data_IF_007292393228
#
_entry.id   IF_007292393228
#
_cell.length_a   1.000
_cell.length_b   1.000
_cell.length_c   1.000
_cell.angle_alpha   90.00
_cell.angle_beta   90.00
_cell.angle_gamma   90.00
#
_symmetry.space_group_name_H-M   'P 1'
#
loop_
_entity.id
_entity.type
_entity.pdbx_description
1 polymer ?
#
# COMPACT_ATOMS: atom_id res chain seq x y z
N UNK A 1 3.62 -93.51 -27.36
CA UNK A 1 3.05 -91.78 -26.49
C UNK A 1 4.55 -90.85 -26.35
N UNK A 2 4.63 -90.22 -27.19
CA UNK A 2 5.63 -88.82 -26.88
C UNK A 2 4.77 -87.41 -27.42
N UNK A 3 4.64 -87.11 -26.27
CA UNK A 3 3.68 -85.71 -25.97
C UNK A 3 4.48 -84.43 -26.18
N UNK A 4 4.02 -84.19 -27.38
CA UNK A 4 4.11 -82.55 -27.44
C UNK A 4 3.96 -81.64 -26.82
N UNK A 5 4.60 -80.69 -26.12
CA UNK A 5 4.50 -79.55 -25.37
C UNK A 5 4.57 -78.21 -26.00
N UNK A 6 3.80 -78.10 -26.53
CA UNK A 6 3.49 -76.47 -26.92
C UNK A 6 3.38 -75.41 -25.93
N UNK A 7 4.58 -74.40 -25.82
CA UNK A 7 4.89 -73.30 -25.19
C UNK A 7 3.86 -72.12 -25.36
N UNK A 8 2.88 -71.76 -25.32
CA UNK A 8 2.24 -70.19 -25.43
C UNK A 8 2.65 -69.44 -25.07
N UNK A 9 3.61 -68.17 -25.92
CA UNK A 9 4.16 -66.99 -24.69
C UNK A 9 2.96 -66.01 -25.32
N UNK A 10 2.74 -65.68 -24.23
CA UNK A 10 1.73 -64.33 -24.10
C UNK A 10 2.53 -63.00 -24.04
N UNK A 11 2.05 -62.37 -24.73
CA UNK A 11 2.54 -61.02 -24.90
C UNK A 11 1.70 -60.08 -24.46
N UNK A 12 1.55 -59.54 -22.97
CA UNK A 12 1.37 -58.51 -22.22
C UNK A 12 1.22 -57.28 -23.56
N UNK A 13 0.10 -56.19 -23.40
CA UNK A 13 0.08 -55.39 -24.14
C UNK A 13 1.08 -54.26 -23.09
N UNK A 14 1.87 -53.51 -24.01
CA UNK A 14 3.39 -52.50 -23.07
C UNK A 14 1.85 -50.94 -23.28
N UNK A 15 0.97 -50.82 -22.26
CA UNK A 15 0.69 -49.57 -21.59
C UNK A 15 1.87 -48.71 -21.50
N UNK A 16 2.18 -47.67 -22.70
CA UNK A 16 2.80 -47.08 -22.11
C UNK A 16 1.99 -45.68 -20.90
N UNK A 17 2.78 -45.91 -19.83
CA UNK A 17 2.55 -44.87 -19.08
C UNK A 17 3.22 -43.58 -19.56
N UNK A 18 2.54 -42.63 -19.79
CA UNK A 18 3.36 -40.75 -19.88
C UNK A 18 4.65 -40.79 -19.29
N UNK A 19 5.52 -39.65 -19.50
CA UNK A 19 6.85 -39.77 -18.85
C UNK A 19 5.84 -38.57 -18.11
N UNK A 20 6.23 -38.49 -16.10
CA UNK A 20 5.96 -37.16 -15.91
C UNK A 20 5.90 -35.53 -16.20
N UNK A 21 7.05 -35.62 -16.71
CA UNK A 21 7.56 -34.43 -17.69
C UNK A 21 6.33 -34.15 -19.15
N UNK A 22 5.89 -35.44 -19.63
CA UNK A 22 5.61 -35.07 -20.95
C UNK A 22 3.75 -34.56 -19.99
N UNK A 23 3.28 -35.20 -19.32
CA UNK A 23 2.08 -35.13 -18.50
C UNK A 23 2.19 -33.68 -17.92
N UNK A 24 3.40 -32.93 -17.29
CA UNK A 24 3.44 -31.53 -16.79
C UNK A 24 3.60 -30.88 -17.87
N UNK A 25 4.21 -31.08 -19.23
CA UNK A 25 3.97 -29.82 -20.68
C UNK A 25 2.71 -30.03 -21.09
N UNK A 26 1.76 -31.02 -21.20
CA UNK A 26 0.57 -30.56 -21.75
C UNK A 26 0.05 -30.27 -20.62
N UNK A 27 -0.08 -29.94 -19.62
CA UNK A 27 -0.61 -29.54 -18.39
C UNK A 27 -0.30 -27.56 -18.76
N UNK A 28 0.46 -27.74 -19.16
CA UNK A 28 1.04 -26.44 -19.75
C UNK A 28 1.23 -25.90 -20.78
N UNK A 29 0.69 -26.58 -21.95
CA UNK A 29 -0.13 -26.56 -23.38
C UNK A 29 -1.53 -26.05 -22.73
N UNK A 30 -2.02 -26.73 -22.21
CA UNK A 30 -3.33 -27.01 -22.28
C UNK A 30 -3.91 -25.23 -21.42
N UNK A 31 -2.59 -24.99 -20.34
CA UNK A 31 -3.04 -23.76 -19.77
C UNK A 31 -2.75 -22.84 -21.11
N UNK A 32 -1.81 -22.53 -21.75
CA UNK A 32 -1.93 -21.21 -22.56
C UNK A 32 -2.77 -21.77 -23.88
N UNK A 33 -3.69 -22.19 -23.72
CA UNK A 33 -5.05 -22.98 -24.56
C UNK A 33 -5.82 -22.39 -24.23
N UNK A 34 -5.98 -22.94 -22.85
CA UNK A 34 -7.73 -21.95 -22.23
C UNK A 34 -7.24 -20.74 -21.84
N UNK A 35 -6.20 -19.60 -20.94
CA UNK A 35 -5.89 -18.27 -21.71
C UNK A 35 -6.33 -17.63 -22.80
N UNK A 36 -5.70 -18.84 -24.02
CA UNK A 36 -5.79 -18.09 -25.40
C UNK A 36 -7.40 -17.97 -25.86
N UNK A 37 -8.15 -19.16 -24.94
CA UNK A 37 -9.62 -18.94 -25.45
C UNK A 37 -10.57 -18.27 -24.27
N UNK A 38 -10.08 -17.99 -23.51
CA UNK A 38 -10.60 -16.80 -22.08
C UNK A 38 -11.82 -18.04 -21.63
N UNK A 39 -11.07 -19.60 -21.49
CA UNK A 39 -11.93 -20.50 -20.91
C UNK A 39 -11.74 -20.29 -19.38
N UNK A 40 -11.85 -19.38 -18.19
CA UNK A 40 -11.89 -19.23 -17.35
C UNK A 40 -12.04 -20.81 -15.75
N UNK A 41 -13.25 -21.48 -16.51
CA UNK A 41 -13.04 -22.59 -16.01
C UNK A 41 -12.18 -23.69 -16.12
N UNK A 42 -11.57 -24.20 -17.72
CA UNK A 42 -10.32 -25.13 -17.12
C UNK A 42 -9.65 -23.96 -16.98
N UNK A 43 -8.69 -22.87 -17.21
CA UNK A 43 -7.74 -22.40 -16.54
C UNK A 43 -7.64 -22.22 -15.02
N UNK A 44 -8.64 -22.29 -14.51
CA UNK A 44 -8.44 -21.92 -13.09
C UNK A 44 -8.48 -23.39 -12.46
N UNK A 45 -9.13 -24.89 -13.07
CA UNK A 45 -9.08 -26.05 -12.56
C UNK A 45 -7.66 -26.42 -12.72
N UNK A 46 -6.44 -26.14 -13.63
CA UNK A 46 -5.59 -26.35 -13.32
C UNK A 46 -4.40 -26.22 -12.39
N UNK A 47 -4.97 -25.49 -11.08
CA UNK A 47 -4.27 -24.82 -10.12
C UNK A 47 -4.32 -26.19 -9.03
N UNK A 48 -3.01 -25.45 -8.06
CA UNK A 48 -3.73 -26.33 -6.80
C UNK A 48 -4.75 -24.91 -5.61
N UNK A 49 -4.92 -25.52 -5.21
CA UNK A 49 -5.94 -24.87 -4.37
C UNK A 49 -5.00 -23.52 -3.26
N UNK A 50 -3.75 -23.88 -3.11
CA UNK A 50 -3.06 -22.88 -2.56
C UNK A 50 -1.82 -22.41 -3.18
N UNK A 51 -2.42 -22.31 -4.90
CA UNK A 51 -1.54 -22.03 -5.87
C UNK A 51 -1.36 -20.27 -5.81
N UNK A 52 -0.17 -19.66 -5.95
CA UNK A 52 0.83 -18.57 -5.88
C UNK A 52 0.51 -18.05 -7.70
N UNK A 53 0.29 -16.57 -7.76
CA UNK A 53 0.85 -16.59 -8.98
C UNK A 53 1.94 -14.97 -8.50
N UNK A 54 2.36 -14.38 -9.46
CA UNK A 54 3.50 -13.71 -9.30
C UNK A 54 3.66 -13.02 -10.46
N UNK A 55 2.83 -11.03 -10.44
CA UNK A 55 2.92 -10.38 -11.87
C UNK A 55 4.57 -10.11 -12.28
N UNK A 56 4.66 -9.15 -13.06
CA UNK A 56 5.55 -8.30 -13.36
C UNK A 56 6.15 -7.36 -12.20
N UNK A 57 5.44 -6.20 -11.49
CA UNK A 57 5.26 -5.60 -10.27
C UNK A 57 5.65 -6.18 -9.23
N UNK A 58 6.54 -5.58 -8.24
CA UNK A 58 7.25 -6.12 -7.06
C UNK A 58 6.32 -6.54 -5.69
N UNK A 59 4.85 -5.74 -5.97
CA UNK A 59 3.63 -5.94 -5.04
C UNK A 59 2.61 -7.16 -5.60
N UNK A 60 2.96 -7.58 -6.89
CA UNK A 60 2.01 -8.56 -7.58
C UNK A 60 2.50 -10.13 -7.66
N UNK A 61 1.27 -10.64 -6.09
CA UNK A 61 1.67 -12.17 -5.39
C UNK A 61 0.33 -12.17 -4.83
N UNK A 62 -0.51 -13.02 -5.66
CA UNK A 62 -2.02 -13.55 -5.55
C UNK A 62 -1.53 -15.08 -4.92
N UNK A 63 -2.75 -15.14 -3.95
CA UNK A 63 -2.87 -16.35 -3.62
C UNK A 63 -4.21 -16.63 -4.80
N UNK A 64 -4.84 -17.88 -5.27
CA UNK A 64 -5.60 -18.56 -5.87
C UNK A 64 -7.11 -17.36 -6.45
N UNK A 65 -7.45 -17.17 -4.85
CA UNK A 65 -8.91 -16.63 -4.98
C UNK A 65 -9.23 -15.39 -5.14
N UNK A 66 -8.03 -14.75 -4.65
CA UNK A 66 -8.09 -13.44 -5.15
C UNK A 66 -7.10 -13.09 -6.69
N UNK A 67 -6.63 -14.18 -7.12
CA UNK A 67 -6.13 -14.26 -8.64
C UNK A 67 -7.49 -14.49 -9.02
N UNK A 68 -8.32 -15.23 -8.64
CA UNK A 68 -9.43 -15.82 -9.65
C UNK A 68 -10.63 -14.17 -9.39
N UNK A 69 -10.76 -13.45 -8.11
CA UNK A 69 -11.34 -12.37 -8.43
C UNK A 69 -11.56 -11.22 -9.27
N UNK A 70 -9.77 -10.85 -9.24
CA UNK A 70 -9.06 -10.35 -10.35
C UNK A 70 -9.18 -10.49 -11.89
N UNK A 71 -8.99 -11.73 -12.37
CA UNK A 71 -8.74 -12.13 -13.60
C UNK A 71 -10.04 -12.94 -14.25
N UNK A 72 -11.05 -13.13 -13.18
CA UNK A 72 -12.22 -14.07 -14.47
C UNK A 72 -12.94 -13.06 -14.72
N UNK A 73 -13.27 -12.28 -13.99
CA UNK A 73 -14.26 -11.13 -14.73
C UNK A 73 -13.50 -10.75 -16.01
N UNK A 74 -12.19 -10.77 -16.25
CA UNK A 74 -11.00 -10.38 -17.49
C UNK A 74 -11.48 -11.52 -18.30
N UNK A 75 -11.25 -12.68 -18.42
CA UNK A 75 -11.94 -14.04 -19.17
C UNK A 75 -12.89 -14.17 -19.15
N UNK A 76 -14.09 -14.03 -18.98
CA UNK A 76 -15.08 -13.94 -18.73
C UNK A 76 -16.10 -12.58 -19.96
N UNK A 77 -15.16 -11.88 -19.72
CA UNK A 77 -15.46 -10.29 -21.38
C UNK A 77 -14.69 -10.61 -22.14
N UNK A 78 -14.26 -12.24 -22.46
CA UNK A 78 -13.81 -13.16 -24.00
C UNK A 78 -12.80 -12.47 -24.43
N UNK A 79 -11.65 -11.81 -23.21
CA UNK A 79 -10.51 -11.58 -23.49
C UNK A 79 -9.49 -12.61 -22.08
N UNK A 80 -7.86 -12.82 -23.32
CA UNK A 80 -7.51 -13.80 -22.80
C UNK A 80 -6.01 -13.47 -23.29
N UNK A 81 -5.09 -13.90 -22.36
CA UNK A 81 -3.56 -13.46 -22.89
C UNK A 81 -3.40 -14.94 -23.82
N UNK A 82 -2.22 -14.05 -24.82
CA UNK A 82 -2.09 -15.01 -25.81
C UNK A 82 -0.45 -15.34 -25.68
N UNK A 83 0.40 -16.45 -25.58
CA UNK A 83 2.01 -16.52 -25.42
C UNK A 83 2.13 -17.45 -26.49
N UNK A 84 3.00 -17.31 -27.14
CA UNK A 84 3.32 -18.12 -28.08
C UNK A 84 5.17 -18.76 -27.49
N UNK A 85 4.96 -19.91 -26.82
CA UNK A 85 5.79 -20.85 -26.29
C UNK A 85 6.86 -20.78 -27.26
N UNK A 86 7.82 -20.58 -27.10
CA UNK A 86 9.72 -20.53 -27.68
C UNK A 86 10.11 -21.86 -27.44
N UNK A 87 10.46 -21.89 -25.95
CA UNK A 87 11.12 -23.03 -25.55
C UNK A 87 10.73 -23.50 -23.95
N UNK A 88 11.20 -24.83 -23.54
CA UNK A 88 10.48 -25.29 -22.11
C UNK A 88 11.29 -26.35 -21.79
N UNK A 89 11.87 -26.00 -20.30
CA UNK A 89 12.20 -27.09 -19.55
C UNK A 89 11.73 -27.25 -18.92
N UNK A 90 11.13 -28.64 -18.49
CA UNK A 90 10.98 -29.44 -17.28
C UNK A 90 11.63 -30.24 -16.21
N UNK A 91 11.72 -30.00 -15.08
CA UNK A 91 12.50 -31.10 -14.19
C UNK A 91 11.77 -31.54 -12.87
N UNK A 92 11.50 -32.75 -12.93
CA UNK A 92 10.87 -33.71 -12.17
C UNK A 92 11.67 -33.83 -11.07
N UNK A 93 11.13 -33.62 -9.88
CA UNK A 93 12.17 -33.68 -9.06
C UNK A 93 12.08 -35.07 -7.82
N UNK A 94 12.82 -35.16 -7.26
CA UNK A 94 13.49 -36.44 -6.73
C UNK A 94 12.13 -36.57 -5.92
N UNK A 95 11.50 -38.26 -5.70
CA UNK A 95 9.98 -38.39 -5.40
C UNK A 95 8.79 -37.84 -6.55
N UNK A 96 9.43 -37.79 -7.35
CA UNK A 96 8.36 -37.73 -8.95
C UNK A 96 6.88 -36.76 -8.59
N UNK A 97 6.86 -36.06 -7.33
CA UNK A 97 5.48 -35.87 -7.28
C UNK A 97 5.65 -34.33 -7.12
N UNK A 98 6.45 -33.71 -7.99
CA UNK A 98 6.97 -31.94 -8.06
C UNK A 98 7.53 -32.03 -8.87
N UNK A 99 7.30 -31.02 -9.58
CA UNK A 99 7.96 -30.64 -11.15
C UNK A 99 8.32 -29.27 -11.48
N UNK A 100 9.71 -28.76 -11.96
CA UNK A 100 9.90 -27.05 -11.62
C UNK A 100 10.07 -26.95 -12.80
N UNK A 101 9.61 -25.73 -13.71
CA UNK A 101 9.54 -25.89 -14.88
C UNK A 101 10.45 -24.15 -15.50
N UNK A 102 10.62 -23.98 -16.30
CA UNK A 102 11.02 -22.63 -16.97
C UNK A 102 10.36 -22.26 -18.53
N UNK A 103 9.78 -21.76 -19.11
CA UNK A 103 9.50 -21.16 -20.61
C UNK A 103 9.66 -20.18 -20.70
N UNK A 104 10.26 -20.09 -22.25
CA UNK A 104 10.75 -18.37 -23.01
C UNK A 104 9.14 -18.37 -23.63
N UNK A 105 8.99 -17.08 -23.63
CA UNK A 105 7.26 -17.03 -24.04
C UNK A 105 7.54 -15.46 -25.19
N UNK A 106 6.67 -15.76 -26.09
CA UNK A 106 6.66 -14.39 -27.01
C UNK A 106 5.09 -13.98 -26.68
N UNK A 107 5.19 -12.63 -26.56
CA UNK A 107 3.72 -11.95 -26.47
C UNK A 107 3.64 -10.18 -27.55
N UNK A 108 3.21 -10.40 -27.77
CA UNK A 108 3.15 -9.00 -28.71
C UNK A 108 2.82 -7.35 -28.17
N UNK A 109 2.08 -7.86 -26.87
CA UNK A 109 2.21 -6.83 -25.61
C UNK A 109 3.48 -6.68 -24.80
N UNK A 110 3.96 -7.91 -24.74
CA UNK A 110 5.41 -8.01 -23.51
C UNK A 110 6.32 -8.40 -24.76
N UNK A 111 6.46 -8.26 -26.08
CA UNK A 111 7.64 -9.44 -26.22
C UNK A 111 8.10 -10.41 -25.95
N UNK A 112 9.17 -10.23 -25.50
CA UNK A 112 10.05 -11.81 -24.65
C UNK A 112 9.95 -11.82 -23.25
N UNK A 113 9.07 -12.77 -22.61
CA UNK A 113 8.74 -13.10 -21.22
C UNK A 113 9.40 -14.47 -21.17
N UNK A 114 9.30 -14.78 -19.32
CA UNK A 114 10.14 -15.79 -18.82
C UNK A 114 8.58 -16.39 -18.34
N UNK A 115 8.15 -17.38 -18.29
CA UNK A 115 7.36 -18.05 -17.32
C UNK A 115 8.16 -19.71 -17.00
N UNK A 116 7.84 -18.85 -15.55
CA UNK A 116 8.94 -20.33 -14.53
C UNK A 116 7.65 -20.33 -13.28
N UNK A 117 7.74 -21.83 -12.80
CA UNK A 117 7.03 -22.38 -11.71
C UNK A 117 6.78 -23.48 -11.74
N UNK A 118 6.35 -24.00 -10.65
CA UNK A 118 6.49 -25.60 -9.90
C UNK A 118 4.75 -25.96 -10.23
N UNK A 119 4.79 -27.38 -10.62
CA UNK A 119 3.86 -28.21 -10.67
C UNK A 119 3.87 -29.14 -9.51
N UNK A 120 2.69 -29.45 -8.66
CA UNK A 120 2.53 -30.82 -8.02
C UNK A 120 1.67 -31.41 -8.79
N UNK A 121 1.55 -33.12 -8.16
CA UNK A 121 0.76 -34.15 -8.44
C UNK A 121 0.07 -34.36 -7.29
N UNK A 122 -1.26 -34.20 -7.43
CA UNK A 122 -2.48 -34.05 -6.75
C UNK A 122 -3.45 -34.98 -7.34
N UNK A 123 -3.63 -35.96 -6.24
CA UNK A 123 -4.77 -37.46 -6.56
C UNK A 123 -4.95 -38.46 -8.00
N UNK A 124 -3.38 -37.95 -8.48
CA UNK A 124 -2.87 -38.61 -10.19
C UNK A 124 -2.71 -37.57 -10.55
N UNK A 125 -3.36 -36.50 -10.85
CA UNK A 125 -3.35 -35.32 -11.68
C UNK A 125 -2.30 -34.55 -11.40
N UNK A 126 -1.75 -34.11 -12.28
CA UNK A 126 -0.56 -32.80 -12.32
C UNK A 126 -1.26 -31.87 -12.54
N UNK A 127 -1.15 -30.58 -11.63
CA UNK A 127 -1.97 -29.24 -11.09
C UNK A 127 -0.34 -27.91 -10.93
N UNK A 128 -0.51 -26.59 -11.05
CA UNK A 128 0.33 -25.65 -11.08
C UNK A 128 0.37 -25.02 -9.71
N UNK A 129 1.21 -24.83 -8.97
CA UNK A 129 1.23 -24.66 -7.53
C UNK A 129 1.82 -23.29 -7.62
N UNK A 130 2.64 -22.95 -8.64
CA UNK A 130 2.87 -21.26 -8.75
C UNK A 130 3.32 -21.27 -10.12
N UNK A 131 3.11 -19.80 -10.72
CA UNK A 131 3.53 -19.24 -11.87
C UNK A 131 3.74 -17.43 -11.68
N UNK A 132 5.03 -17.49 -12.31
CA UNK A 132 5.61 -15.90 -12.66
C UNK A 132 5.88 -15.96 -13.93
N UNK A 133 5.37 -14.76 -14.02
CA UNK A 133 5.63 -14.40 -15.39
C UNK A 133 6.56 -13.11 -15.26
N UNK A 134 7.69 -13.26 -16.27
CA UNK A 134 9.11 -11.96 -15.64
C UNK A 134 8.96 -11.56 -17.27
N UNK A 135 8.51 -10.47 -17.68
CA UNK A 135 9.51 -9.07 -18.35
C UNK A 135 10.68 -9.39 -18.51
N UNK A 136 11.58 -9.83 -19.48
CA UNK A 136 12.61 -10.54 -19.57
C UNK A 136 13.25 -8.84 -20.38
N UNK A 137 14.35 -8.57 -19.35
CA UNK A 137 14.85 -7.02 -19.57
C UNK A 137 16.86 -7.70 -20.78
N UNK A 138 16.92 -7.14 -21.52
CA UNK A 138 18.24 -7.26 -22.28
C UNK A 138 19.36 -6.41 -21.19
N UNK A 139 20.26 -7.14 -21.08
CA UNK A 139 21.62 -6.56 -20.47
C UNK A 139 22.43 -5.66 -21.25
N UNK A 140 22.05 -5.29 -22.55
CA UNK A 140 22.26 -4.28 -23.26
C UNK A 140 21.78 -2.70 -22.75
N UNK A 141 20.04 -3.25 -22.12
CA UNK A 141 19.65 -1.76 -21.69
C UNK A 141 19.29 -2.02 -19.97
N UNK A 142 19.70 -2.97 -19.58
CA UNK A 142 19.31 -2.88 -18.15
C UNK A 142 19.55 -1.86 -17.14
N UNK A 143 21.01 -1.35 -17.54
CA UNK A 143 21.18 0.26 -16.78
C UNK A 143 20.33 1.14 -17.33
N UNK A 144 19.63 1.32 -18.28
CA UNK A 144 18.41 2.67 -17.78
C UNK A 144 17.27 2.05 -17.90
N UNK A 145 17.05 0.76 -17.82
CA UNK A 145 16.17 0.34 -17.06
C UNK A 145 15.69 0.66 -15.40
N UNK A 146 16.87 0.11 -15.09
CA UNK A 146 17.02 0.42 -13.64
C UNK A 146 17.51 1.50 -13.14
N UNK A 147 17.49 2.76 -14.24
CA UNK A 147 17.29 3.98 -13.89
C UNK A 147 15.46 4.20 -13.83
N UNK A 148 14.85 4.01 -14.92
CA UNK A 148 13.35 4.28 -15.09
C UNK A 148 12.97 3.97 -13.82
N UNK A 149 13.46 2.58 -13.26
CA UNK A 149 12.21 1.78 -11.98
C UNK A 149 12.78 3.24 -10.80
N UNK A 150 13.62 3.47 -10.72
CA UNK A 150 14.40 4.16 -9.33
C UNK A 150 13.38 5.28 -9.55
N UNK A 151 13.27 6.05 -10.58
CA UNK A 151 12.60 7.41 -10.75
C UNK A 151 11.20 7.31 -10.87
N UNK A 152 10.68 5.69 -10.45
CA UNK A 152 9.11 6.00 -10.43
C UNK A 152 9.09 5.30 -8.80
N UNK A 153 9.91 4.54 -8.46
CA UNK A 153 10.00 3.83 -7.11
C UNK A 153 10.06 5.00 -6.32
N UNK A 154 11.06 6.13 -6.54
CA UNK A 154 11.42 7.46 -5.73
C UNK A 154 10.74 8.62 -5.99
N UNK A 155 9.32 8.57 -6.97
CA UNK A 155 8.40 9.60 -7.37
C UNK A 155 7.42 9.27 -6.41
N UNK A 156 7.25 7.78 -5.68
CA UNK A 156 6.21 7.08 -4.82
C UNK A 156 6.87 7.00 -3.98
N UNK A 157 5.35 8.05 -3.22
CA UNK A 157 5.34 8.21 -1.60
C UNK A 157 4.21 7.76 -0.93
N UNK A 158 4.26 6.86 -0.16
CA UNK A 158 3.55 6.32 1.06
C UNK A 158 2.98 7.27 2.28
N UNK A 159 1.82 8.05 2.52
CA UNK A 159 1.35 8.89 3.42
C UNK A 159 0.15 8.53 4.06
N UNK A 160 0.41 8.67 5.67
CA UNK A 160 -0.58 8.05 6.70
C UNK A 160 -0.89 9.18 7.48
N UNK A 161 -1.72 9.21 7.47
CA UNK A 161 -2.27 9.88 8.88
C UNK A 161 -3.03 9.67 9.83
N UNK A 162 -2.86 9.30 11.53
CA UNK A 162 -3.28 8.61 12.32
C UNK A 162 -3.44 9.31 14.09
N UNK A 163 -4.25 9.86 14.11
CA UNK A 163 -4.53 10.13 15.51
C UNK A 163 -4.83 8.31 16.36
N UNK A 164 -3.85 8.76 17.63
CA UNK A 164 -2.92 7.27 18.34
C UNK A 164 -3.57 7.64 19.20
N UNK A 165 -4.66 8.80 20.12
CA UNK A 165 -5.30 8.94 20.99
C UNK A 165 -4.54 9.32 22.56
N UNK A 166 -4.52 10.75 23.21
CA UNK A 166 -3.66 10.62 24.09
C UNK A 166 -3.15 9.30 24.86
N UNK A 167 -1.95 9.48 25.72
CA UNK A 167 -1.92 8.20 26.31
C UNK A 167 -2.20 8.48 27.63
N UNK A 168 -2.77 9.68 28.63
CA UNK A 168 -3.15 9.94 30.13
C UNK A 168 -5.03 9.46 29.89
N UNK A 169 -5.46 9.59 28.94
CA UNK A 169 -6.98 9.30 28.81
C UNK A 169 -7.52 7.88 29.90
N UNK A 170 -8.42 8.00 30.61
CA UNK A 170 -8.89 7.03 31.10
C UNK A 170 -9.80 5.98 30.06
N UNK A 171 -8.98 5.68 29.65
CA UNK A 171 -9.95 4.70 28.21
C UNK A 171 -10.05 3.36 28.70
N UNK A 172 -10.17 2.67 29.95
CA UNK A 172 -10.47 1.56 30.34
C UNK A 172 -9.50 0.10 29.83
N UNK A 173 -10.31 -0.64 29.71
CA UNK A 173 -8.93 -1.64 28.21
C UNK A 173 -8.47 -0.93 27.39
N UNK A 174 -8.83 0.29 26.92
CA UNK A 174 -7.91 0.83 25.66
C UNK A 174 -7.02 2.27 26.18
N UNK A 175 -6.30 1.92 27.72
CA UNK A 175 -5.49 2.58 27.87
C UNK A 175 -4.07 2.63 26.95
N UNK A 176 -3.38 3.58 27.19
CA UNK A 176 -1.88 3.42 26.14
C UNK A 176 -1.32 2.22 26.14
N UNK A 177 -0.95 1.88 27.61
CA UNK A 177 -0.15 0.88 27.84
C UNK A 177 -0.80 -1.11 27.07
N UNK A 178 -2.35 -1.01 26.66
CA UNK A 178 -2.70 -2.18 26.08
C UNK A 178 -2.40 -1.81 24.80
N UNK A 179 -2.33 -1.03 24.06
CA UNK A 179 -2.76 -0.28 22.80
C UNK A 179 -1.32 0.14 22.01
N UNK A 180 -0.21 0.25 22.30
CA UNK A 180 1.17 0.75 22.11
C UNK A 180 1.46 -0.20 21.13
N UNK A 181 1.61 -1.29 21.62
CA UNK A 181 2.47 -2.51 20.69
C UNK A 181 1.17 -2.50 19.73
N UNK A 182 -0.06 -2.96 19.43
CA UNK A 182 -1.19 -3.44 18.52
C UNK A 182 -0.85 -1.32 17.44
N UNK A 183 -0.63 -0.47 18.42
CA UNK A 183 -0.57 0.94 17.38
C UNK A 183 0.63 0.91 16.56
N UNK A 184 2.10 0.49 16.95
CA UNK A 184 3.50 0.27 16.81
C UNK A 184 3.77 -0.69 15.77
N UNK A 185 2.53 -1.92 15.94
CA UNK A 185 2.65 -3.28 14.90
C UNK A 185 1.61 -2.55 13.73
N UNK A 186 0.67 -1.64 13.58
CA UNK A 186 -0.11 -1.61 12.79
C UNK A 186 1.00 -0.70 12.04
N UNK A 187 1.54 0.57 12.28
CA UNK A 187 2.38 1.28 11.14
C UNK A 187 3.90 0.43 10.85
N UNK A 188 4.14 -0.06 11.72
CA UNK A 188 5.10 -1.32 11.02
C UNK A 188 4.78 -2.45 9.68
N UNK A 189 3.52 -2.43 9.78
CA UNK A 189 2.98 -3.24 9.13
C UNK A 189 2.79 -2.54 7.41
N UNK A 190 2.27 -1.35 7.52
CA UNK A 190 2.32 -0.39 6.59
C UNK A 190 3.52 0.13 5.82
N UNK A 191 4.26 0.54 7.01
CA UNK A 191 5.50 1.00 6.74
C UNK A 191 5.37 2.34 5.76
N UNK A 192 4.71 3.67 5.99
CA UNK A 192 4.74 4.55 5.79
C UNK A 192 6.30 5.63 5.38
N UNK A 193 5.75 6.35 4.30
CA UNK A 193 7.22 7.14 4.36
C UNK A 193 6.95 8.23 5.03
N UNK A 194 5.94 9.24 4.87
CA UNK A 194 5.62 10.30 5.90
C UNK A 194 4.40 9.43 6.92
N UNK A 195 4.30 10.03 7.88
CA UNK A 195 3.36 9.69 9.18
C UNK A 195 3.02 10.92 9.97
N UNK A 196 1.52 11.60 10.31
CA UNK A 196 1.10 12.45 10.80
C UNK A 196 0.39 11.85 12.11
N UNK A 197 0.68 11.83 13.14
CA UNK A 197 0.37 11.70 14.55
C UNK A 197 -0.30 12.50 14.97
N UNK A 198 -1.41 12.34 15.51
CA UNK A 198 -2.42 13.57 16.52
C UNK A 198 -2.63 13.00 17.68
N UNK A 199 -2.57 14.25 18.85
CA UNK A 199 -2.91 13.23 20.27
C UNK A 199 -1.69 13.08 20.75
N UNK A 200 -0.83 12.79 20.34
CA UNK A 200 0.75 12.02 21.20
C UNK A 200 1.06 13.05 22.21
N UNK A 201 1.34 12.43 23.16
CA UNK A 201 2.16 12.79 24.38
C UNK A 201 3.32 12.85 24.28
N UNK A 202 4.40 13.60 25.13
CA UNK A 202 5.78 13.42 24.78
C UNK A 202 6.30 11.70 24.68
N UNK A 203 5.84 10.99 26.04
CA UNK A 203 6.43 9.84 26.26
C UNK A 203 5.75 8.68 25.02
N UNK A 204 4.53 8.84 24.72
CA UNK A 204 4.06 8.22 23.38
C UNK A 204 5.41 8.16 22.21
N UNK A 205 5.72 9.56 21.91
CA UNK A 205 6.53 9.42 20.70
C UNK A 205 8.14 8.95 21.29
N UNK A 206 8.65 9.13 22.20
CA UNK A 206 9.70 8.33 22.63
C UNK A 206 9.27 6.56 22.50
N UNK A 207 8.30 6.24 23.32
CA UNK A 207 8.10 4.66 23.38
C UNK A 207 7.53 4.60 21.81
N UNK A 208 7.10 5.16 20.51
CA UNK A 208 7.11 4.77 19.14
C UNK A 208 8.44 5.24 18.57
N UNK A 209 9.63 5.93 18.63
CA UNK A 209 10.73 5.94 18.71
C UNK A 209 11.51 4.69 18.87
N UNK A 210 11.30 4.20 20.18
CA UNK A 210 11.85 3.02 20.01
C UNK A 210 11.87 1.87 19.87
N UNK A 211 10.29 1.52 19.50
CA UNK A 211 9.70 0.48 18.92
C UNK A 211 9.90 1.01 16.60
N UNK A 212 10.22 2.20 16.42
CA UNK A 212 10.22 1.98 15.02
C UNK A 212 11.88 2.56 14.75
N UNK A 213 12.99 2.39 15.21
CA UNK A 213 14.09 2.80 14.97
C UNK A 213 14.66 3.22 13.26
N UNK A 214 14.21 2.75 12.60
CA UNK A 214 14.03 3.54 10.56
C UNK A 214 13.17 4.67 10.67
N UNK A 215 12.90 5.25 11.58
CA UNK A 215 11.76 6.51 12.05
C UNK A 215 12.48 7.35 12.74
N UNK A 216 12.61 8.94 11.82
CA UNK A 216 12.88 10.13 12.79
C UNK A 216 11.18 10.82 12.68
N UNK A 217 11.41 11.83 13.43
CA UNK A 217 10.77 12.90 14.16
C UNK A 217 10.77 14.36 14.01
N UNK A 218 9.94 14.89 13.76
CA UNK A 218 10.17 16.78 14.21
C UNK A 218 7.77 17.07 14.18
N UNK A 219 8.23 18.22 15.40
CA UNK A 219 7.62 18.69 16.05
C UNK A 219 7.53 19.15 17.43
N UNK A 220 6.84 20.00 18.00
CA UNK A 220 6.51 20.00 18.99
C UNK A 220 5.50 20.43 20.13
N UNK A 221 5.44 20.57 21.48
CA UNK A 221 4.13 19.99 22.60
C UNK A 221 3.25 21.61 21.83
N UNK A 222 1.93 21.24 22.00
CA UNK A 222 1.21 22.77 21.93
C UNK A 222 0.86 23.30 22.99
N UNK A 223 1.50 23.33 24.29
CA UNK A 223 1.26 24.01 25.33
C UNK A 223 2.00 24.86 25.59
N UNK A 224 3.70 24.57 25.72
CA UNK A 224 4.83 25.46 25.34
C UNK A 224 5.93 25.71 24.36
N UNK A 225 5.77 24.91 23.35
CA UNK A 225 6.11 24.86 22.00
C UNK A 225 7.80 23.97 22.06
N UNK A 226 7.68 23.64 23.68
CA UNK A 226 8.91 22.10 23.87
C UNK A 226 8.70 20.82 24.07
N UNK A 227 7.82 20.53 24.65
CA UNK A 227 7.40 19.21 25.38
C UNK A 227 6.48 19.29 26.11
N UNK A 228 5.45 19.97 26.43
CA UNK A 228 4.10 20.42 27.33
C UNK A 228 3.09 19.97 26.19
N UNK A 229 1.85 19.23 26.95
CA UNK A 229 0.93 19.23 26.06
C UNK A 229 0.92 17.88 24.76
N UNK A 230 -0.08 17.87 24.06
CA UNK A 230 -0.20 17.55 23.23
C UNK A 230 0.51 17.86 21.65
N UNK A 231 1.41 16.74 20.70
CA UNK A 231 1.88 17.27 19.61
C UNK A 231 1.36 16.71 18.32
N UNK A 232 1.27 16.93 17.17
CA UNK A 232 0.96 16.90 16.11
C UNK A 232 2.10 16.41 15.33
N UNK A 233 3.05 15.46 15.83
CA UNK A 233 4.49 15.09 15.05
C UNK A 233 4.30 14.93 13.79
N UNK A 234 5.35 14.73 12.91
CA UNK A 234 5.61 14.13 11.71
C UNK A 234 6.78 13.12 11.81
N UNK A 235 6.52 12.02 11.50
CA UNK A 235 7.30 10.54 11.45
C UNK A 235 7.36 10.48 10.49
N UNK A 236 9.19 10.32 9.88
CA UNK A 236 9.24 10.06 8.27
C UNK A 236 10.26 8.85 8.44
N UNK A 237 10.40 8.06 6.98
CA UNK A 237 11.50 7.14 7.31
C UNK A 237 12.67 7.17 6.35
N UNK A 238 13.13 7.36 7.21
CA UNK A 238 15.26 8.05 6.91
C UNK A 238 15.80 6.64 6.35
N UNK A 239 15.27 5.90 6.01
CA UNK A 239 15.67 5.15 4.89
C UNK A 239 16.01 5.50 3.37
N UNK A 240 14.36 6.45 2.96
CA UNK A 240 13.61 7.13 1.62
C UNK A 240 13.75 8.74 1.71
N UNK A 241 13.41 9.23 3.09
CA UNK A 241 13.56 10.79 3.09
C UNK A 241 14.85 11.16 3.32
N UNK A 242 15.11 12.38 3.13
CA UNK A 242 16.08 13.59 3.92
C UNK A 242 15.05 14.30 4.25
N UNK A 243 14.76 15.07 6.13
CA UNK A 243 14.06 16.27 6.19
C UNK A 243 15.46 17.51 5.59
N UNK A 244 14.65 17.95 4.97
CA UNK A 244 15.31 19.73 4.57
C UNK A 244 15.00 20.98 5.91
N UNK A 245 14.21 20.73 5.83
CA UNK A 245 13.58 21.83 7.08
C UNK A 245 11.93 21.33 7.86
N UNK A 246 11.95 22.13 8.83
CA UNK A 246 10.59 21.92 9.68
C UNK A 246 9.97 22.97 9.89
N UNK A 247 9.18 23.11 10.96
CA UNK A 247 8.65 24.24 11.93
C UNK A 247 7.41 23.70 12.26
N UNK A 248 6.95 24.25 13.53
CA UNK A 248 5.72 24.26 13.80
C UNK A 248 5.08 25.64 13.88
N UNK A 249 3.45 25.74 14.16
CA UNK A 249 3.04 27.38 14.37
C UNK A 249 1.94 26.75 15.32
N UNK A 250 1.06 27.89 15.59
CA UNK A 250 -0.20 28.03 16.24
C UNK A 250 -1.43 28.20 15.56
N UNK A 251 -2.34 27.70 15.31
CA UNK A 251 -3.57 28.64 15.19
C UNK A 251 -3.93 29.39 16.11
N UNK A 252 -3.36 30.59 15.81
CA UNK A 252 -3.87 31.60 16.79
C UNK A 252 -3.89 32.98 15.86
N UNK A 253 -4.01 34.10 16.23
CA UNK A 253 -3.63 35.34 15.50
C UNK A 253 -2.13 35.90 15.98
N UNK A 254 -1.60 35.18 17.03
CA UNK A 254 -0.03 35.47 17.01
C UNK A 254 0.52 33.67 17.00
N UNK A 255 0.76 33.11 15.24
CA UNK A 255 1.05 31.81 15.06
C UNK A 255 2.48 31.31 15.73
N UNK A 256 3.49 32.29 15.85
CA UNK A 256 4.59 32.42 16.71
C UNK A 256 4.82 32.23 18.18
N UNK A 257 3.65 31.81 18.69
CA UNK A 257 3.39 32.35 20.07
C UNK A 257 3.14 31.02 20.56
N UNK A 258 4.20 30.23 21.07
CA UNK A 258 3.37 29.28 22.17
C UNK A 258 1.95 28.89 22.85
N UNK A 259 1.36 27.93 22.81
CA UNK A 259 0.25 27.60 23.74
C UNK A 259 -0.82 29.06 23.27
N UNK A 260 -0.97 29.78 22.25
CA UNK A 260 -1.82 30.54 21.91
C UNK A 260 -3.21 30.22 21.78
N UNK A 261 -4.32 30.89 21.20
CA UNK A 261 -5.82 30.75 21.37
C UNK A 261 -6.35 32.30 20.47
N UNK A 262 -6.86 31.69 19.90
CA UNK A 262 -7.78 33.11 19.36
C UNK A 262 -9.16 32.97 18.62
N UNK A 263 -9.45 31.49 18.47
CA UNK A 263 -10.72 31.60 17.68
C UNK A 263 -11.62 31.12 18.05
N UNK A 264 -11.82 31.21 19.64
CA UNK A 264 -12.92 30.50 20.52
C UNK A 264 -12.28 29.10 20.98
N UNK A 265 -11.22 28.72 20.37
CA UNK A 265 -10.90 27.43 20.79
C UNK A 265 -10.02 27.87 22.52
N UNK A 266 -10.28 26.93 23.16
CA UNK A 266 -10.05 26.54 24.58
C UNK A 266 -8.69 25.91 24.87
N UNK A 267 -8.13 25.37 23.80
CA UNK A 267 -6.86 24.12 23.70
C UNK A 267 -6.47 24.50 22.58
N UNK A 268 -4.85 25.24 22.58
CA UNK A 268 -3.78 25.50 21.96
C UNK A 268 -3.80 24.45 20.65
N UNK A 269 -4.12 24.61 19.45
CA UNK A 269 -4.22 23.64 18.26
C UNK A 269 -2.81 24.10 17.58
N UNK A 270 -2.31 23.49 16.95
CA UNK A 270 -1.27 23.54 16.07
C UNK A 270 -0.80 22.92 14.83
N UNK A 271 -0.10 23.06 13.94
CA UNK A 271 0.36 22.42 12.37
C UNK A 271 2.16 22.33 12.75
N UNK A 272 2.59 21.42 12.44
CA UNK A 272 3.95 20.96 12.14
C UNK A 272 3.57 20.73 10.80
N UNK A 273 5.28 21.19 10.15
CA UNK A 273 4.91 20.66 9.20
C UNK A 273 6.59 20.74 8.32
N UNK A 274 6.30 20.15 7.52
CA UNK A 274 8.35 19.29 7.01
C UNK A 274 8.61 19.72 5.62
N UNK A 275 9.72 19.63 5.11
CA UNK A 275 10.12 19.73 3.87
C UNK A 275 10.67 18.30 3.66
N UNK A 276 10.81 17.35 2.61
CA UNK A 276 11.12 16.36 2.25
C UNK A 276 12.05 15.94 1.11
N UNK A 277 13.17 15.30 1.10
CA UNK A 277 13.56 15.07 -0.30
C UNK A 277 13.38 13.59 0.00
N UNK A 278 12.94 12.75 -1.49
CA UNK A 278 13.16 11.44 -1.74
C UNK A 278 14.93 11.46 -2.26
N UNK A 279 15.49 10.82 -1.62
CA UNK A 279 16.77 10.95 -1.82
C UNK A 279 17.76 9.60 -2.24
N UNK A 280 16.88 8.42 -2.72
CA UNK A 280 16.24 7.37 -3.98
C UNK A 280 16.30 7.69 -5.04
N UNK A 281 15.46 9.18 -5.52
CA UNK A 281 15.25 9.32 -6.10
C UNK A 281 16.42 9.55 -7.46
N UNK A 282 16.56 9.47 -8.78
CA UNK A 282 17.83 10.30 -9.23
C UNK A 282 17.65 11.36 -9.48
N UNK A 283 16.35 11.76 -9.81
CA UNK A 283 15.92 13.36 -9.76
C UNK A 283 15.80 13.88 -8.52
N UNK A 284 15.88 14.04 -7.31
CA UNK A 284 14.93 14.30 -5.95
C UNK A 284 14.45 15.73 -6.08
N UNK A 285 13.40 15.27 -5.86
CA UNK A 285 12.73 16.46 -6.12
C UNK A 285 11.90 16.84 -4.60
N UNK A 286 11.92 18.13 -3.89
CA UNK A 286 11.37 18.40 -2.64
C UNK A 286 9.72 17.89 -2.65
N UNK A 287 9.09 17.90 -1.75
CA UNK A 287 7.69 17.74 -1.26
C UNK A 287 7.96 18.51 0.18
N UNK A 288 6.22 18.94 0.43
CA UNK A 288 5.94 18.84 1.72
C UNK A 288 4.92 18.85 2.29
N UNK A 289 4.84 18.18 3.82
CA UNK A 289 3.97 17.48 4.85
C UNK A 289 3.71 18.35 5.64
N UNK A 290 2.46 19.06 5.94
CA UNK A 290 1.51 19.57 6.67
C UNK A 290 0.72 18.61 7.63
N UNK A 291 0.91 18.58 9.16
CA UNK A 291 0.47 17.71 9.97
C UNK A 291 -0.46 18.65 10.75
N UNK A 292 -1.65 18.15 11.04
CA UNK A 292 -3.00 19.20 11.59
C UNK A 292 -3.49 18.72 12.70
N UNK A 293 -4.30 18.97 13.35
CA UNK A 293 -5.05 18.48 14.54
C UNK A 293 -6.37 19.71 15.10
N UNK A 294 -7.38 19.97 14.42
CA UNK A 294 -8.19 21.18 14.01
C UNK A 294 -8.86 21.20 15.50
N UNK A 295 -9.29 22.42 15.77
CA UNK A 295 -10.14 22.32 17.00
C UNK A 295 -11.71 21.43 16.83
N UNK A 296 -12.01 20.68 18.16
CA UNK A 296 -13.64 20.29 18.03
C UNK A 296 -14.58 21.04 18.35
N UNK A 297 -14.59 22.15 18.86
CA UNK A 297 -15.49 23.32 19.52
C UNK A 297 -16.32 24.10 18.87
N UNK A 298 -14.77 24.84 18.36
CA UNK A 298 -15.17 25.87 17.48
C UNK A 298 -15.41 25.36 15.70
N UNK A 299 -16.46 25.88 15.09
CA UNK A 299 -16.23 26.21 13.74
C UNK A 299 -15.17 27.47 13.31
N UNK A 300 -15.17 28.43 14.12
CA UNK A 300 -14.67 29.53 13.38
C UNK A 300 -13.01 29.35 13.48
N UNK A 301 -12.48 28.54 14.80
CA UNK A 301 -11.18 27.96 14.92
C UNK A 301 -10.97 26.93 13.50
N UNK A 302 -11.63 25.98 13.18
CA UNK A 302 -11.32 24.80 12.00
C UNK A 302 -11.04 25.88 10.52
N UNK A 303 -12.36 27.35 10.39
CA UNK A 303 -12.16 27.36 9.57
C UNK A 303 -10.76 28.68 9.17
N UNK A 304 -10.24 29.33 10.52
CA UNK A 304 -9.25 29.91 10.55
C UNK A 304 -8.33 29.08 10.32
N UNK A 305 -8.17 28.38 11.18
CA UNK A 305 -6.85 27.38 10.85
C UNK A 305 -6.72 26.80 9.67
N UNK A 306 -7.74 26.50 9.09
CA UNK A 306 -7.29 26.07 7.38
C UNK A 306 -6.89 27.19 6.64
N UNK A 307 -7.08 28.42 6.54
CA UNK A 307 -6.63 29.94 6.49
C UNK A 307 -5.27 30.10 6.65
N UNK A 308 -4.77 29.81 7.37
CA UNK A 308 -3.61 29.61 8.04
C UNK A 308 -2.49 28.60 7.32
N UNK A 309 -3.42 27.92 7.21
CA UNK A 309 -2.57 26.31 6.30
C UNK A 309 -2.51 26.97 4.74
N UNK A 310 -3.82 27.30 4.16
CA UNK A 310 -3.53 27.83 3.02
C UNK A 310 -2.44 28.61 2.72
N UNK A 311 -2.25 30.10 3.95
CA UNK A 311 -1.24 30.78 4.20
C UNK A 311 0.16 29.96 3.40
N UNK A 312 0.10 29.22 4.82
CA UNK A 312 1.65 28.37 4.34
C UNK A 312 1.81 27.86 3.15
N UNK A 313 0.73 27.68 2.32
CA UNK A 313 0.99 26.90 1.15
C UNK A 313 1.39 27.32 0.32
N UNK A 314 0.51 29.09 -0.16
CA UNK A 314 0.74 30.05 -0.54
C UNK A 314 2.20 31.10 -0.94
N UNK A 315 2.78 30.77 0.04
CA UNK A 315 3.97 31.47 0.71
C UNK A 315 5.37 31.03 -0.35
N UNK A 316 6.12 32.17 -0.80
CA UNK A 316 7.10 31.70 -1.74
C UNK A 316 6.50 30.66 -2.43
N UNK A 317 5.60 30.65 -3.23
CA UNK A 317 4.87 29.81 -3.99
C UNK A 317 5.19 28.27 -3.94
N UNK A 318 5.64 27.63 -2.81
CA UNK A 318 5.80 26.75 -2.42
C UNK A 318 5.16 25.69 -2.63
N UNK A 319 3.71 25.88 -2.85
CA UNK A 319 2.73 25.31 -3.43
C UNK A 319 2.15 24.88 -4.75
N UNK A 320 2.88 25.72 -5.41
CA UNK A 320 2.96 26.18 -6.88
C UNK A 320 4.76 24.96 -7.58
N UNK A 321 5.59 25.43 -6.86
CA UNK A 321 6.80 24.35 -6.37
C UNK A 321 7.01 23.56 -6.50
N UNK A 322 6.34 23.01 -5.27
CA UNK A 322 6.96 21.48 -4.90
C UNK A 322 5.64 21.02 -4.52
N UNK A 323 5.24 19.59 -4.78
CA UNK A 323 3.78 18.82 -3.82
C UNK A 323 3.62 19.43 -2.08
N UNK A 324 2.63 19.30 -2.24
CA UNK A 324 2.54 19.70 -0.66
C UNK A 324 1.40 18.95 -0.38
N UNK A 325 1.11 18.19 0.95
CA UNK A 325 0.23 17.67 1.56
C UNK A 325 0.05 18.22 2.67
N UNK A 326 -1.20 18.24 3.19
CA UNK A 326 -2.16 18.54 4.29
C UNK A 326 -2.64 17.22 4.80
N UNK A 327 -2.59 17.04 5.98
CA UNK A 327 -2.90 15.48 6.76
C UNK A 327 -3.06 15.89 7.91
N UNK A 328 -4.12 14.86 8.59
CA UNK A 328 -4.37 15.06 10.01
C UNK A 328 -5.74 14.44 10.45
N UNK A 329 -6.01 14.84 11.87
CA UNK A 329 -7.58 15.34 12.43
C UNK A 329 -7.73 16.40 11.99
N UNK A 330 -9.02 17.01 11.51
CA UNK A 330 -9.12 17.76 10.54
C UNK A 330 -11.12 18.57 11.83
N UNK A 331 -11.30 17.13 12.65
CA UNK A 331 -12.52 17.66 13.44
C UNK A 331 -13.73 18.25 12.80
N UNK A 332 -13.81 17.70 11.23
CA UNK A 332 -15.16 18.21 10.60
C UNK A 332 -15.10 17.13 9.33
N UNK A 333 -16.32 17.08 8.87
CA UNK A 333 -16.70 16.57 7.93
C UNK A 333 -15.49 16.67 6.12
N UNK A 334 -15.94 15.64 5.34
CA UNK A 334 -15.16 16.41 4.07
C UNK A 334 -15.63 17.77 3.22
N UNK A 335 -17.39 17.74 3.20
CA UNK A 335 -18.09 18.81 3.17
C UNK A 335 -17.69 20.13 3.20
N UNK A 336 -17.28 20.25 4.71
CA UNK A 336 -17.46 21.62 5.51
C UNK A 336 -16.50 22.65 5.11
N UNK A 337 -16.62 24.03 5.44
CA UNK A 337 -16.25 24.66 4.91
C UNK A 337 -14.60 24.80 5.28
N UNK A 338 -14.24 24.72 6.04
CA UNK A 338 -12.82 24.42 6.54
C UNK A 338 -12.24 23.69 4.99
N UNK A 339 -12.67 22.10 5.11
CA UNK A 339 -11.70 21.75 3.26
C UNK A 339 -12.28 22.77 2.16
N UNK A 340 -13.25 23.24 2.03
CA UNK A 340 -13.38 23.96 0.81
C UNK A 340 -11.98 25.20 0.82
N UNK A 341 -11.53 25.06 1.70
CA UNK A 341 -10.23 26.55 1.85
C UNK A 341 -9.58 25.73 0.60
N UNK A 342 -9.32 24.77 0.43
CA UNK A 342 -8.27 23.74 -0.55
C UNK A 342 -8.83 22.92 -1.79
N UNK A 343 -10.19 22.32 -1.44
CA UNK A 343 -10.80 21.45 -2.25
C UNK A 343 -11.20 22.39 -3.17
N UNK A 344 -11.07 21.82 -4.37
CA UNK A 344 -11.60 22.43 -6.11
C UNK A 344 -10.44 23.95 -5.94
N UNK A 345 -9.64 23.97 -5.82
CA UNK A 345 -8.64 25.23 -6.08
C UNK A 345 -7.13 24.43 -6.25
N UNK A 346 -7.15 23.61 -6.75
CA UNK A 346 -6.09 22.89 -7.89
C UNK A 346 -5.56 21.71 -6.18
N UNK A 347 -6.56 21.32 -5.10
CA UNK A 347 -6.26 20.31 -4.32
C UNK A 347 -7.68 19.51 -4.40
N UNK A 348 -7.19 18.26 -4.09
CA UNK A 348 -8.37 16.63 -4.15
C UNK A 348 -8.17 16.37 -2.77
N UNK A 349 -9.18 16.01 -2.10
CA UNK A 349 -9.14 14.32 -0.71
C UNK A 349 -8.50 13.33 -1.45
N UNK A 350 -7.78 12.55 -1.04
CA UNK A 350 -7.19 11.05 -1.35
C UNK A 350 -8.23 10.32 -1.23
N UNK A 351 -9.36 10.52 -0.18
CA UNK A 351 -10.11 9.00 0.05
C UNK A 351 -11.74 9.69 -1.16
N UNK A 352 -11.91 8.80 -1.82
CA UNK A 352 -13.03 9.31 -2.49
C UNK A 352 -14.51 9.29 -1.79
N UNK A 353 -15.65 9.45 -2.21
CA UNK A 353 -16.39 9.76 -2.02
C UNK A 353 -17.53 8.49 -1.76
N UNK A 354 -16.96 7.33 -2.20
CA UNK A 354 -17.36 5.95 -2.40
C UNK A 354 -16.63 4.73 -1.47
N UNK A 355 -15.96 5.86 -0.84
CA UNK A 355 -15.28 5.45 0.86
C UNK A 355 -16.57 5.28 1.66
N UNK A 356 -17.07 4.27 2.14
CA UNK A 356 -17.83 4.31 3.18
C UNK A 356 -17.94 4.20 4.95
N UNK A 357 -16.21 4.30 4.99
CA UNK A 357 -15.66 3.99 6.41
C UNK A 357 -15.39 5.01 6.72
N UNK A 358 -16.11 5.67 7.65
CA UNK A 358 -15.50 6.80 8.53
C UNK A 358 -14.09 6.63 9.42
N UNK A 359 -13.88 7.64 10.06
CA UNK A 359 -12.42 7.20 10.62
C UNK A 359 -12.49 7.51 12.04
N UNK A 360 -13.63 7.89 12.50
CA UNK A 360 -13.74 7.74 13.90
C UNK A 360 -14.64 6.78 14.68
N UNK A 361 -14.29 5.88 15.00
CA UNK A 361 -14.87 4.78 15.98
C UNK A 361 -15.52 4.77 17.73
N UNK A 362 -14.68 5.74 18.15
CA UNK A 362 -14.87 6.07 19.87
C UNK A 362 -14.72 4.11 20.06
N UNK A 363 -13.80 3.85 19.92
CA UNK A 363 -12.89 2.55 20.40
C UNK A 363 -14.23 1.27 20.40
N UNK A 364 -15.25 1.49 19.33
CA UNK A 364 -16.19 0.30 19.16
C UNK A 364 -16.28 -0.28 18.21
N UNK A 365 -15.25 0.26 16.91
CA UNK A 365 -14.93 -0.73 15.91
C UNK A 365 -16.22 -0.04 14.79
N UNK A 366 -16.83 0.48 14.96
CA UNK A 366 -17.84 0.91 14.04
C UNK A 366 -17.70 2.74 13.53
N UNK A 367 -17.13 3.21 12.65
CA UNK A 367 -17.02 4.54 12.49
C UNK A 367 -18.26 4.79 11.93
N UNK A 368 -19.01 4.39 11.15
CA UNK A 368 -20.58 4.92 10.26
C UNK A 368 -19.81 5.62 9.17
N UNK A 369 -19.93 6.80 9.06
CA UNK A 369 -19.74 7.82 8.10
C UNK A 369 -18.78 8.44 8.74
N UNK A 370 -18.51 8.63 9.79
CA UNK A 370 -18.03 9.84 10.48
C UNK A 370 -16.59 9.95 9.57
N UNK A 371 -16.27 10.61 8.57
CA UNK A 371 -14.58 11.20 8.03
C UNK A 371 -14.27 12.38 8.69
N UNK A 372 -13.42 12.18 9.59
CA UNK A 372 -12.76 13.44 10.49
C UNK A 372 -11.13 13.43 9.79
N UNK A 373 -10.41 12.68 9.32
CA UNK A 373 -9.01 11.96 9.55
C UNK A 373 -9.03 12.05 8.01
N UNK A 374 -8.08 13.03 7.04
CA UNK A 374 -8.23 13.04 5.66
C UNK A 374 -6.73 13.45 5.39
N UNK A 375 -6.65 12.91 4.12
CA UNK A 375 -4.98 13.45 3.40
C UNK A 375 -5.69 14.42 1.85
N UNK A 376 -5.17 15.82 1.93
CA UNK A 376 -5.28 16.66 1.32
C UNK A 376 -3.98 16.41 0.60
N UNK A 377 -4.66 16.31 -1.11
CA UNK A 377 -3.43 16.30 -1.81
C UNK A 377 -3.18 17.62 -3.07
N UNK A 378 -2.72 17.70 -3.91
CA UNK A 378 -2.65 18.66 -4.77
C UNK A 378 -2.69 17.36 -6.18
N UNK A 379 -4.22 18.15 -6.98
CA UNK A 379 -4.38 17.71 -8.08
C UNK A 379 -3.30 17.09 -9.24
N UNK A 380 -2.27 17.96 -8.98
CA UNK A 380 -0.96 17.78 -10.33
C UNK A 380 -0.42 16.34 -9.76
N UNK A 381 -0.57 15.85 -8.97
CA UNK A 381 0.11 14.20 -8.11
C UNK A 381 -1.12 13.45 -8.44
N UNK A 382 -0.71 12.24 -8.93
CA UNK A 382 -1.19 11.19 -8.97
C UNK A 382 -1.89 10.08 -7.70
N UNK A 383 -2.96 10.22 -7.59
CA UNK A 383 -3.51 9.17 -6.29
C UNK A 383 -3.10 7.86 -6.99
N UNK A 384 -2.22 6.73 -6.75
CA UNK A 384 -2.49 5.02 -6.85
C UNK A 384 -3.15 4.55 -6.07
N UNK A 385 -3.37 4.76 -4.61
CA UNK A 385 -4.22 3.86 -3.76
C UNK A 385 -4.80 5.16 -2.69
N UNK A 386 -5.93 5.08 -1.99
CA UNK A 386 -6.06 4.94 -0.29
C UNK A 386 -7.10 4.54 -0.09
N UNK A 387 -6.76 4.23 1.33
CA UNK A 387 -7.51 3.23 1.87
C UNK A 387 -7.58 4.06 3.49
N UNK A 388 -9.28 3.84 4.67
CA UNK A 388 -8.73 3.88 5.47
C UNK A 388 -8.77 2.09 6.46
N UNK A 389 -7.54 2.32 7.01
CA UNK A 389 -7.00 0.97 7.30
C UNK A 389 -8.26 0.39 8.86
N UNK A 390 -9.05 -0.49 8.47
CA UNK A 390 -10.16 -0.81 9.32
C UNK A 390 -9.30 -2.38 10.11
N UNK A 391 -8.24 -2.33 10.67
CA UNK A 391 -7.65 -3.42 11.39
C UNK A 391 -8.67 -3.51 12.61
N UNK A 392 -8.85 -4.47 12.82
CA UNK A 392 -9.27 -5.01 13.95
C UNK A 392 -9.21 -5.09 15.58
N UNK A 393 -10.05 -4.75 16.19
CA UNK A 393 -9.51 -4.70 17.32
C UNK A 393 -8.80 -5.94 18.21
N UNK A 394 -7.72 -6.49 18.58
CA UNK A 394 -7.33 -7.62 19.55
C UNK A 394 -8.32 -7.79 21.13
N UNK A 395 -9.06 -8.88 21.29
CA UNK A 395 -9.98 -9.10 22.43
C UNK A 395 -10.62 -7.65 22.73
N UNK A 396 -11.06 -7.20 22.17
CA UNK A 396 -11.94 -5.56 22.72
C UNK A 396 -11.18 -4.82 22.60
N UNK A 397 -9.53 -4.25 22.48
CA UNK A 397 -8.88 -3.78 22.54
C UNK A 397 -8.38 -3.04 21.27
N UNK A 398 -8.93 -1.77 20.56
CA UNK A 398 -8.41 -0.89 19.56
C UNK A 398 -6.55 -0.34 19.54
N UNK A 399 -6.12 -0.60 18.45
CA UNK A 399 -4.69 0.87 18.64
C UNK A 399 -5.32 2.10 18.49
N UNK A 400 -6.24 2.52 18.24
CA UNK A 400 -7.14 3.76 18.69
C UNK A 400 -8.27 3.97 18.61
N UNK A 401 -8.88 5.03 18.84
CA UNK A 401 -10.22 5.51 18.41
C UNK A 401 -10.61 6.07 17.22
N UNK A 402 -9.53 6.08 16.44
CA UNK A 402 -9.72 6.02 15.10
C UNK A 402 -9.20 5.31 14.30
N UNK A 403 -9.08 5.35 12.81
CA UNK A 403 -9.01 4.38 12.08
C UNK A 403 -7.50 5.41 11.24
N UNK A 404 -6.32 4.88 10.87
CA UNK A 404 -5.76 5.46 10.47
C UNK A 404 -6.47 5.77 8.52
N UNK A 405 -5.62 6.64 8.05
CA UNK A 405 -5.92 6.90 6.77
C UNK A 405 -4.29 6.90 5.84
N UNK A 406 -4.50 5.41 4.80
CA UNK A 406 -3.50 5.76 3.92
C UNK A 406 -3.62 6.51 2.32
N UNK A 407 -2.44 6.87 1.71
CA UNK A 407 -2.20 7.31 0.45
C UNK A 407 -1.28 6.85 -0.07
N UNK A 408 -1.40 6.50 -1.31
CA UNK A 408 0.10 5.98 -2.34
C UNK A 408 0.34 6.83 -3.16
N UNK A 409 0.82 7.80 -3.53
CA UNK A 409 1.18 9.13 -4.19
C UNK A 409 2.08 8.72 -5.09
N UNK A 410 2.47 9.37 -6.30
CA UNK A 410 3.07 9.10 -7.54
C UNK A 410 3.34 11.46 -7.40
N UNK A 411 4.45 12.03 -7.01
CA UNK A 411 4.64 13.21 -6.59
C UNK A 411 4.75 14.05 -7.75
N UNK A 412 5.21 13.16 -9.30
CA UNK A 412 5.22 14.44 -10.00
C UNK A 412 5.00 13.14 -11.37
N UNK A 413 3.44 12.89 -11.70
CA UNK A 413 3.49 11.69 -12.72
C UNK A 413 4.05 12.53 -14.28
N UNK A 414 4.55 11.96 -15.21
CA UNK A 414 4.81 11.85 -16.17
C UNK A 414 3.67 12.03 -17.33
N UNK A 415 3.17 12.78 -17.47
CA UNK A 415 2.08 13.34 -18.21
C UNK A 415 2.36 13.27 -19.70
N UNK A 416 2.00 12.11 -20.77
CA UNK A 416 2.54 12.39 -22.05
C UNK A 416 1.13 13.56 -22.39
N UNK A 417 1.71 14.71 -23.33
CA UNK A 417 1.32 15.69 -23.60
C UNK A 417 0.55 15.38 -25.37
#
# INVERSE_FOLDING_TARGET
MKSILLALLFTLPFCSYAEPKDEVNDLLNRMHEATKAADDGAYFAMFTDDAVFFGTDVWERWELPEFESLYRPYMQSGRGWWFQMRDRHISVQPGGEVAIFDETLYSAAYGQCRGTGACRLEDGAWKIASYHLDITIPNSVSTPIVQMIRDEEGNRIELMTFNIRYGTADDGDNVWNNRRDLVTGLIRGELPDVLGVQEALRFQIDEMSEAMPGYAWVGVGRDDGEQAGEFAPILYNTDKLRLLQSGTFWFSETPDVPGSKSYGNSIPRICTWAYFTPYQASNPRPFMVANVHLDHQSDESRLKSMQQVRKLLDEDDLGESYPCFVIGDFNCAPDSAPIATLIGQGWLEALDDDAKTGTFHGFTGEAGDKRIDMILMPDRCELEESEVITLGGENGVWPSDHYPVRAIVTLYPQRDD
#
